data_IF_105899010418
#
_entry.id   IF_105899010418
#
_cell.length_a   1.000
_cell.length_b   1.000
_cell.length_c   1.000
_cell.angle_alpha   90.00
_cell.angle_beta   90.00
_cell.angle_gamma   90.00
#
_symmetry.space_group_name_H-M   'P 1'
#
loop_
_entity.id
_entity.type
_entity.pdbx_description
1 polymer ?
#
# COMPACT_ATOMS: atom_id res chain seq x y z
N UNK A 1 35.00 -0.45 29.24
CA UNK A 1 33.91 -1.00 29.29
C UNK A 1 32.64 -0.06 28.68
N UNK A 2 32.41 1.23 29.44
CA UNK A 2 31.18 2.16 29.69
C UNK A 2 31.57 2.55 27.70
N UNK A 3 32.52 2.80 27.82
CA UNK A 3 32.58 3.60 26.40
C UNK A 3 32.86 2.57 24.94
N UNK A 4 33.09 0.96 25.19
CA UNK A 4 32.86 0.23 24.25
C UNK A 4 31.19 0.16 24.02
N UNK A 5 30.59 -0.34 24.90
CA UNK A 5 29.05 -0.60 25.23
C UNK A 5 28.45 0.75 24.42
N UNK A 6 28.64 2.07 24.58
CA UNK A 6 28.45 3.21 23.64
C UNK A 6 28.59 3.04 22.39
N UNK A 7 29.82 2.74 21.77
CA UNK A 7 30.22 2.74 20.58
C UNK A 7 29.09 1.65 19.67
N UNK A 8 29.26 0.16 20.69
CA UNK A 8 28.47 -0.64 20.43
C UNK A 8 26.54 -0.20 20.51
N UNK A 9 26.23 0.36 21.44
CA UNK A 9 24.78 0.54 20.92
C UNK A 9 24.48 1.89 19.71
N UNK A 10 25.78 2.59 19.51
CA UNK A 10 25.66 3.29 18.66
C UNK A 10 25.70 2.94 17.21
N UNK A 11 26.93 1.86 17.23
CA UNK A 11 27.03 0.83 15.80
C UNK A 11 25.28 0.56 15.43
N UNK A 12 24.86 -0.30 16.43
CA UNK A 12 23.53 -0.85 16.37
C UNK A 12 22.55 -0.25 16.01
N UNK A 13 22.56 1.15 16.64
CA UNK A 13 21.47 1.70 15.70
C UNK A 13 22.01 2.75 14.30
N UNK A 14 23.15 2.74 14.30
CA UNK A 14 23.28 2.84 12.89
C UNK A 14 22.86 1.78 11.41
N UNK A 15 23.45 0.42 12.10
CA UNK A 15 23.26 -0.49 11.74
C UNK A 15 21.28 -0.83 11.15
N UNK A 16 21.05 -0.44 12.55
CA UNK A 16 19.45 -0.26 11.95
C UNK A 16 18.79 0.71 10.83
N UNK A 17 19.36 1.82 10.81
CA UNK A 17 19.02 2.70 10.07
C UNK A 17 19.84 2.01 8.99
N UNK A 18 20.71 1.56 8.63
CA UNK A 18 21.39 1.34 7.55
C UNK A 18 20.64 0.03 6.39
N UNK A 19 19.70 -0.75 7.28
CA UNK A 19 19.32 -2.08 6.38
C UNK A 19 18.16 -1.67 6.11
N UNK A 20 18.05 -1.67 4.55
CA UNK A 20 16.89 -1.18 3.53
C UNK A 20 15.66 -1.55 4.19
N UNK A 21 14.80 -0.53 3.56
CA UNK A 21 13.04 -0.76 4.10
C UNK A 21 12.71 -1.46 3.17
N UNK A 22 13.11 -2.23 2.03
CA UNK A 22 12.57 -3.24 0.47
C UNK A 22 11.91 -4.53 1.51
N UNK A 23 12.23 -5.05 2.51
CA UNK A 23 11.77 -6.13 3.73
C UNK A 23 10.56 -5.60 4.56
N UNK A 24 10.08 -4.43 4.83
CA UNK A 24 9.40 -3.95 5.45
C UNK A 24 8.01 -3.56 4.59
N UNK A 25 8.24 -3.22 3.43
CA UNK A 25 6.76 -2.91 2.72
C UNK A 25 5.90 -4.41 2.39
N UNK A 26 6.75 -5.49 1.79
CA UNK A 26 6.44 -7.11 2.03
C UNK A 26 5.68 -7.19 2.99
N UNK A 27 6.30 -7.55 4.41
CA UNK A 27 5.79 -7.98 5.28
C UNK A 27 5.07 -6.88 5.82
N UNK A 28 4.12 -5.65 6.04
CA UNK A 28 3.28 -5.15 5.92
C UNK A 28 2.44 -5.49 5.23
N UNK A 29 2.66 -5.52 3.91
CA UNK A 29 1.28 -6.06 3.12
C UNK A 29 0.58 -7.51 3.85
N UNK A 30 1.06 -8.40 3.36
CA UNK A 30 1.57 -10.02 4.34
C UNK A 30 0.49 -10.10 5.57
N UNK A 31 0.73 -9.08 6.59
CA UNK A 31 0.39 -8.34 7.98
C UNK A 31 -1.36 -7.83 7.80
N UNK A 32 -1.34 -6.92 6.57
CA UNK A 32 -2.75 -6.14 6.31
C UNK A 32 -3.56 -6.57 5.69
N UNK A 33 -3.25 -7.46 4.37
CA UNK A 33 -3.97 -7.71 3.55
C UNK A 33 -4.57 -6.96 2.43
N UNK A 34 -3.41 -5.93 2.10
CA UNK A 34 -3.88 -4.98 1.27
C UNK A 34 -4.12 -5.60 -0.25
N UNK A 35 -2.74 -6.23 -0.80
CA UNK A 35 -2.90 -6.62 -2.01
C UNK A 35 -4.10 -7.71 -1.94
N UNK A 36 -4.87 -8.51 -1.06
CA UNK A 36 -5.44 -9.26 -1.11
C UNK A 36 -7.03 -8.57 -1.16
N UNK A 37 -7.16 -7.40 -1.33
CA UNK A 37 -8.36 -6.77 -0.96
C UNK A 37 -8.33 -6.28 -2.35
N UNK A 38 -7.53 -5.86 -2.97
CA UNK A 38 -7.58 -5.51 -4.44
C UNK A 38 -7.10 -6.60 -5.50
N UNK A 39 -6.88 -7.75 -5.02
CA UNK A 39 -7.51 -9.21 -5.78
C UNK A 39 -8.69 -9.07 -5.87
N UNK A 40 -9.07 -9.32 -4.51
CA UNK A 40 -10.75 -9.78 -4.36
C UNK A 40 -11.61 -8.55 -5.34
N UNK A 41 -11.21 -7.45 -4.91
CA UNK A 41 -12.08 -6.47 -5.58
C UNK A 41 -11.92 -6.51 -7.28
N UNK A 42 -11.17 -6.55 -7.29
CA UNK A 42 -10.07 -6.89 -9.21
C UNK A 42 -11.31 -8.05 -9.53
N UNK A 43 -11.22 -9.03 -8.89
CA UNK A 43 -12.34 -10.56 -9.04
C UNK A 43 -13.99 -10.39 -9.33
N UNK A 44 -13.92 -9.22 -8.08
CA UNK A 44 -15.62 -9.05 -8.94
C UNK A 44 -15.72 -7.70 -9.25
N UNK A 45 -15.11 -6.27 -9.46
CA UNK A 45 -15.21 -6.18 -10.90
C UNK A 45 -15.63 -6.79 -12.47
N UNK A 46 -14.65 -8.17 -12.57
CA UNK A 46 -14.74 -8.80 -12.98
C UNK A 46 -15.36 -9.77 -13.98
N UNK A 47 -16.81 -9.93 -12.53
CA UNK A 47 -17.72 -10.53 -12.17
C UNK A 47 -18.42 -10.26 -12.07
N UNK A 48 -18.71 -8.49 -12.26
CA UNK A 48 -19.74 -7.55 -12.20
C UNK A 48 -20.38 -7.75 -11.58
N UNK A 49 -19.87 -7.77 -10.15
CA UNK A 49 -20.01 -7.80 -8.18
C UNK A 49 -19.90 -6.50 -7.84
N UNK A 50 -20.48 -5.34 -8.69
CA UNK A 50 -20.20 -4.11 -8.10
C UNK A 50 -20.75 -3.87 -6.49
N UNK A 51 -21.24 -4.09 -5.64
CA UNK A 51 -21.50 -4.12 -4.50
C UNK A 51 -20.54 -4.78 -3.16
N UNK A 52 -20.17 -5.52 -3.83
CA UNK A 52 -18.64 -6.84 -3.54
C UNK A 52 -17.58 -5.70 -3.39
N UNK A 53 -17.40 -5.18 -5.11
CA UNK A 53 -16.12 -4.33 -5.69
C UNK A 53 -16.53 -3.13 -4.42
N UNK A 54 -17.48 -2.55 -4.15
CA UNK A 54 -17.83 -1.54 -3.10
C UNK A 54 -16.88 -1.87 -1.54
N UNK A 55 -17.54 -2.50 -1.24
CA UNK A 55 -16.70 -3.32 0.43
C UNK A 55 -15.26 -3.55 0.16
N UNK A 56 -15.02 -4.02 -0.84
CA UNK A 56 -13.25 -4.50 -0.81
C UNK A 56 -12.50 -3.18 -1.67
N UNK A 57 -12.88 -1.99 -1.96
CA UNK A 57 -12.20 -0.80 -2.36
C UNK A 57 -12.37 -0.46 -0.83
N UNK A 58 -13.45 0.29 -0.16
CA UNK A 58 -13.38 0.31 1.49
C UNK A 58 -12.69 -0.46 2.04
N UNK A 59 -12.56 -1.78 2.33
CA UNK A 59 -11.34 -2.44 3.07
C UNK A 59 -10.13 -2.04 2.75
N UNK A 60 -9.90 -2.03 1.55
CA UNK A 60 -8.54 -2.14 1.16
C UNK A 60 -8.23 -0.15 1.44
N UNK A 61 -8.82 0.74 1.24
CA UNK A 61 -8.90 1.69 1.86
C UNK A 61 -8.44 2.12 3.43
N UNK A 62 -9.07 1.42 4.17
CA UNK A 62 -9.01 1.17 5.37
C UNK A 62 -7.49 0.88 5.57
N UNK A 63 -7.27 -0.11 5.17
CA UNK A 63 -5.90 -0.75 5.80
C UNK A 63 -4.46 -0.14 4.76
N UNK A 64 -4.84 0.94 3.86
CA UNK A 64 -4.41 1.92 3.34
C UNK A 64 -3.82 3.01 4.30
N UNK A 65 -5.25 3.74 4.71
CA UNK A 65 -5.14 4.61 6.16
C UNK A 65 -4.36 4.15 7.32
N UNK A 66 -4.51 2.91 7.29
CA UNK A 66 -3.40 2.56 8.56
C UNK A 66 -2.05 2.16 8.29
N UNK A 67 -1.47 2.12 7.07
CA UNK A 67 -0.35 2.09 6.68
C UNK A 67 0.51 3.32 6.47
N UNK A 68 -0.44 3.75 5.45
CA UNK A 68 0.23 5.26 4.94
C UNK A 68 1.40 6.27 6.18
N UNK A 69 0.42 6.04 7.56
CA UNK A 69 1.73 7.14 8.50
C UNK A 69 3.01 6.14 8.33
N UNK A 70 3.23 4.66 8.53
CA UNK A 70 4.34 4.02 8.76
C UNK A 70 4.74 4.10 7.05
N UNK A 71 4.79 4.94 6.06
CA UNK A 71 5.42 5.15 4.43
C UNK A 71 5.93 6.28 4.87
N UNK A 72 5.17 7.43 5.65
CA UNK A 72 5.31 8.95 5.05
C UNK A 72 7.04 9.71 5.36
N UNK A 73 7.65 8.59 6.85
CA UNK A 73 9.13 9.09 6.27
C UNK A 73 9.91 8.97 5.44
N UNK A 74 9.84 7.62 4.51
CA UNK A 74 10.88 7.36 3.54
C UNK A 74 10.01 7.24 2.42
N UNK A 75 8.71 7.63 2.10
CA UNK A 75 7.96 7.34 0.48
C UNK A 75 7.74 8.56 0.06
N UNK A 76 7.99 8.56 -1.52
CA UNK A 76 7.82 10.22 -2.00
C UNK A 76 6.57 10.61 -2.27
N UNK A 77 5.78 11.27 -1.42
CA UNK A 77 4.37 12.03 -0.91
C UNK A 77 3.76 11.82 -2.28
N UNK A 78 4.46 11.61 -3.46
CA UNK A 78 3.61 11.44 -4.90
C UNK A 78 3.00 10.15 -5.25
N UNK A 79 3.90 9.06 -4.80
CA UNK A 79 2.67 7.51 -4.52
C UNK A 79 2.20 7.69 -3.94
N UNK A 80 2.20 8.60 -2.26
CA UNK A 80 0.80 8.48 -1.95
C UNK A 80 0.06 9.10 -2.19
N UNK A 81 -0.03 10.41 -2.82
CA UNK A 81 -1.30 10.91 -3.59
C UNK A 81 -1.42 10.20 -4.44
N UNK A 82 -1.14 9.22 -5.53
CA UNK A 82 -1.46 8.85 -6.86
C UNK A 82 -2.75 8.05 -6.09
N UNK A 83 -1.97 7.12 -5.36
CA UNK A 83 -2.94 6.11 -4.32
C UNK A 83 -4.35 6.73 -3.63
N UNK A 84 -3.99 7.44 -3.23
CA UNK A 84 -5.69 8.33 -2.47
C UNK A 84 -6.10 8.93 -4.00
N UNK A 85 -5.42 9.39 -5.06
CA UNK A 85 -6.50 10.12 -5.93
C UNK A 85 -7.10 9.00 -7.21
N UNK A 86 -6.29 7.81 -7.21
CA UNK A 86 -6.83 6.54 -7.96
C UNK A 86 -7.57 5.76 -6.73
N UNK A 87 -7.74 6.00 -5.66
CA UNK A 87 -9.20 5.24 -4.59
C UNK A 87 -10.32 5.97 -5.16
N UNK A 88 -10.18 7.37 -5.10
CA UNK A 88 -11.15 8.91 -5.45
C UNK A 88 -11.88 8.00 -6.61
N UNK A 89 -10.84 7.88 -7.69
CA UNK A 89 -11.52 7.39 -9.22
C UNK A 89 -12.04 6.63 -9.01
N UNK A 90 -11.40 5.41 -8.90
CA UNK A 90 -12.45 3.99 -8.93
C UNK A 90 -13.44 3.72 -8.05
N UNK A 91 -13.80 4.94 -7.06
CA UNK A 91 -14.95 5.05 -6.21
C UNK A 91 -16.21 5.51 -7.25
N UNK A 92 -15.22 6.70 -8.31
CA UNK A 92 -16.60 7.09 -8.99
C UNK A 92 -17.14 6.00 -10.34
N UNK A 93 -16.04 5.02 -11.00
CA UNK A 93 -15.93 4.05 -11.78
C UNK A 93 -16.61 3.02 -10.92
N UNK A 94 -16.58 2.44 -9.80
CA UNK A 94 -17.41 1.43 -9.15
C UNK A 94 -18.80 1.79 -9.16
N UNK A 95 -19.20 3.34 -8.85
CA UNK A 95 -20.62 4.16 -8.78
C UNK A 95 -21.04 3.53 -10.05
N UNK A 96 -20.39 4.26 -11.23
CA UNK A 96 -21.24 4.22 -12.20
C UNK A 96 -20.61 2.82 -13.24
N UNK A 97 -20.26 1.94 -12.50
CA UNK A 97 -19.70 0.66 -13.27
C UNK A 97 -19.37 0.22 -14.18
N UNK A 98 -18.24 1.58 -14.58
CA UNK A 98 -17.09 1.75 -15.60
C UNK A 98 -16.19 0.52 -15.59
N UNK A 99 -16.77 -0.70 -15.95
CA UNK A 99 -16.03 -1.71 -15.93
C UNK A 99 -14.29 -1.33 -15.85
N UNK A 100 -14.08 -1.02 -17.33
CA UNK A 100 -12.48 -0.76 -17.84
C UNK A 100 -12.16 0.08 -16.88
N UNK A 101 -12.48 1.38 -16.88
CA UNK A 101 -11.62 2.52 -15.98
C UNK A 101 -11.29 2.06 -14.21
N UNK A 102 -12.89 0.99 -14.03
CA UNK A 102 -12.21 0.20 -12.50
C UNK A 102 -11.03 -0.43 -12.59
N UNK A 103 -10.73 -1.38 -13.79
CA UNK A 103 -10.11 -2.31 -13.74
C UNK A 103 -8.81 -1.47 -14.39
N UNK A 104 -8.61 -0.41 -14.80
CA UNK A 104 -7.72 0.54 -14.65
C UNK A 104 -7.00 0.66 -13.46
N UNK A 105 -8.00 1.78 -12.63
CA UNK A 105 -7.80 2.06 -11.76
C UNK A 105 -7.33 1.35 -10.59
N UNK A 106 -7.90 0.08 -10.42
CA UNK A 106 -6.88 -1.10 -9.83
C UNK A 106 -5.72 -1.72 -10.12
N UNK A 107 -5.41 -1.37 -11.21
CA UNK A 107 -4.02 -2.16 -11.64
C UNK A 107 -3.19 -0.88 -11.08
N UNK A 108 -3.20 0.62 -11.13
CA UNK A 108 -2.68 1.89 -11.06
C UNK A 108 -2.34 1.78 -9.73
N UNK A 109 -3.30 1.39 -8.68
CA UNK A 109 -2.54 1.07 -7.38
C UNK A 109 -1.76 -0.12 -6.98
N UNK A 110 -2.58 -1.00 -7.56
CA UNK A 110 -1.30 -1.90 -7.33
C UNK A 110 0.09 -1.96 -7.96
N UNK A 111 0.42 -1.54 -9.15
CA UNK A 111 1.80 -1.40 -9.86
C UNK A 111 2.35 -0.15 -8.63
N UNK A 112 1.44 1.03 -8.28
CA UNK A 112 2.33 2.30 -7.13
C UNK A 112 2.18 1.46 -6.22
N UNK A 113 1.95 0.75 -5.82
CA UNK A 113 2.12 0.26 -4.16
C UNK A 113 3.51 -0.89 -4.46
N UNK A 114 3.37 -1.60 -5.37
CA UNK A 114 4.56 -2.56 -5.82
C UNK A 114 5.71 -1.79 -5.77
N UNK A 115 5.44 -0.48 -6.75
CA UNK A 115 6.63 0.15 -6.63
C UNK A 115 7.27 0.87 -5.81
N UNK A 116 6.38 0.77 -4.04
CA UNK A 116 6.90 1.23 -3.21
C UNK A 116 7.73 0.37 -2.33
N UNK A 117 7.32 -1.10 -2.88
CA UNK A 117 8.05 -2.37 -2.06
C UNK A 117 9.33 -2.68 -2.52
N UNK A 118 9.79 -2.14 -3.70
CA UNK A 118 10.85 -2.21 -4.29
C UNK A 118 12.31 -1.26 -4.51
N UNK A 119 11.80 0.04 -3.72
CA UNK A 119 12.22 0.89 -3.23
C UNK A 119 13.05 0.43 -1.71
#
# INVERSE_FOLDING_TARGET
MKKAVFYMAMFLMLSVFLSSCTLFIGSIDKKNGFSEHLDAMENHIRDNNWEKALVEREEAFKVWQRIKPLLQLDVDHDYVNDIEDYFVMLGAYLETQNKSQALAMVYLIRETWDNLSVM
#
